data_IF_730564187997
#
_entry.id   IF_730564187997
#
_cell.length_a   1.000
_cell.length_b   1.000
_cell.length_c   1.000
_cell.angle_alpha   90.00
_cell.angle_beta   90.00
_cell.angle_gamma   90.00
#
_symmetry.space_group_name_H-M   'P 1'
#
loop_
_entity.id
_entity.type
_entity.pdbx_description
1 polymer ?
#
# COMPACT_ATOMS: atom_id res chain seq x y z
N UNK A 1 -3.88 -17.96 -11.28
CA UNK A 1 -5.80 -17.59 -10.38
C UNK A 1 -5.09 -16.34 -9.91
N UNK A 2 -5.97 -15.11 -10.73
CA UNK A 2 -5.63 -13.41 -9.83
C UNK A 2 -6.22 -13.39 -8.52
N UNK A 3 -5.36 -13.42 -7.18
CA UNK A 3 -6.01 -13.59 -5.98
C UNK A 3 -6.78 -11.86 -6.24
N UNK A 4 -8.25 -12.31 -4.69
CA UNK A 4 -8.89 -10.97 -4.97
C UNK A 4 -8.00 -9.52 -4.67
N UNK A 5 -7.07 -10.00 -3.57
CA UNK A 5 -5.84 -9.51 -3.19
C UNK A 5 -5.29 -8.48 -4.29
N UNK A 6 -4.54 -9.42 -5.23
CA UNK A 6 -3.97 -8.95 -6.50
C UNK A 6 -4.86 -8.19 -7.32
N UNK A 7 -6.29 -8.27 -7.55
CA UNK A 7 -6.82 -7.36 -8.60
C UNK A 7 -7.10 -6.00 -7.72
N UNK A 8 -7.54 -6.11 -6.13
CA UNK A 8 -7.52 -5.17 -5.36
C UNK A 8 -5.97 -3.83 -5.47
N UNK A 9 -5.06 -4.46 -5.46
CA UNK A 9 -4.01 -3.69 -5.58
C UNK A 9 -3.62 -3.29 -6.72
N UNK A 10 -4.05 -4.13 -7.84
CA UNK A 10 -4.01 -3.64 -8.89
C UNK A 10 -4.54 -2.08 -9.48
N UNK A 11 -5.83 -2.23 -8.80
CA UNK A 11 -6.97 -1.10 -8.84
C UNK A 11 -6.36 -0.08 -7.97
N UNK A 12 -5.89 -0.32 -6.63
CA UNK A 12 -5.05 0.68 -5.62
C UNK A 12 -4.05 1.38 -7.07
N UNK A 13 -3.05 0.51 -7.31
CA UNK A 13 -1.93 1.23 -8.08
C UNK A 13 -2.40 1.92 -9.24
N UNK A 14 -3.59 2.19 -9.63
CA UNK A 14 -4.57 2.68 -10.72
C UNK A 14 -4.65 4.22 -10.08
N UNK A 15 -4.60 3.80 -8.72
CA UNK A 15 -5.76 5.21 -8.19
C UNK A 15 -4.72 6.10 -7.12
N UNK A 16 -4.32 5.68 -7.05
CA UNK A 16 -2.34 5.64 -6.12
C UNK A 16 -1.30 5.19 -6.08
N UNK A 17 -0.47 5.25 -6.82
CA UNK A 17 0.86 4.04 -7.03
C UNK A 17 1.73 4.60 -5.66
N UNK A 18 1.57 5.42 -5.00
CA UNK A 18 2.66 5.69 -4.01
C UNK A 18 1.79 4.64 -2.81
N UNK A 19 0.79 4.72 -2.73
CA UNK A 19 0.02 3.93 -1.49
C UNK A 19 0.27 2.46 -1.89
N UNK A 20 0.41 2.24 -3.66
CA UNK A 20 0.74 0.75 -3.78
C UNK A 20 1.82 0.10 -3.50
N UNK A 21 2.76 1.04 -3.64
CA UNK A 21 4.51 0.79 -3.56
C UNK A 21 5.13 0.79 -2.08
N UNK A 22 4.25 1.15 -0.83
CA UNK A 22 3.95 1.67 0.41
C UNK A 22 3.56 -0.03 0.88
N UNK A 23 2.36 -0.09 0.37
CA UNK A 23 1.97 -1.52 0.47
C UNK A 23 2.66 -3.10 0.03
N UNK A 24 3.28 -2.79 -1.53
CA UNK A 24 4.34 -3.58 -1.55
C UNK A 24 6.07 -3.69 -0.66
N UNK A 25 6.58 -2.65 -0.88
CA UNK A 25 7.63 -2.83 0.40
C UNK A 25 7.09 -3.11 2.28
N UNK A 26 6.02 -2.86 2.47
CA UNK A 26 5.73 -3.05 4.12
C UNK A 26 5.06 -4.77 4.07
N UNK A 27 4.35 -5.10 2.71
CA UNK A 27 3.83 -6.02 3.21
C UNK A 27 4.44 -7.00 2.33
N UNK A 28 4.92 -6.93 1.37
CA UNK A 28 5.78 -8.47 0.25
C UNK A 28 7.36 -8.17 0.81
N UNK A 29 7.74 -7.05 0.97
CA UNK A 29 9.13 -6.73 0.92
C UNK A 29 9.59 -6.76 2.67
N UNK A 30 8.68 -6.74 3.64
CA UNK A 30 8.93 -6.83 4.91
C UNK A 30 9.68 -5.09 5.69
N UNK A 31 9.77 -4.20 4.82
CA UNK A 31 10.20 -2.92 5.30
C UNK A 31 9.72 -2.37 6.04
N UNK A 32 10.39 -1.81 7.43
CA UNK A 32 10.04 -1.09 8.26
C UNK A 32 9.38 0.65 7.56
N UNK A 33 8.62 0.98 8.53
CA UNK A 33 8.32 3.06 7.94
C UNK A 33 9.75 3.59 7.32
N UNK A 34 10.77 3.43 8.09
CA UNK A 34 12.12 4.05 7.84
C UNK A 34 12.60 3.45 6.65
N UNK A 35 12.81 2.45 6.54
CA UNK A 35 13.17 1.79 5.02
C UNK A 35 12.06 1.99 4.01
N UNK A 36 10.81 2.10 4.27
CA UNK A 36 10.19 2.42 3.41
C UNK A 36 10.14 3.78 3.03
N UNK A 37 10.34 4.72 3.63
CA UNK A 37 10.10 6.28 3.70
C UNK A 37 11.71 6.35 3.24
N UNK A 38 12.73 5.76 3.13
CA UNK A 38 14.30 6.08 2.94
C UNK A 38 13.89 5.56 1.27
N UNK A 39 13.64 4.18 0.98
CA UNK A 39 13.59 3.64 -0.38
C UNK A 39 12.45 4.99 -1.10
N UNK A 40 11.39 5.58 -0.59
CA UNK A 40 10.31 6.43 -1.16
C UNK A 40 10.75 7.83 -1.22
N UNK A 41 11.87 8.07 -0.77
CA UNK A 41 12.18 8.94 -0.76
C UNK A 41 11.23 10.61 0.17
N UNK A 42 10.37 9.87 0.66
CA UNK A 42 9.58 10.82 1.91
C UNK A 42 9.60 10.35 3.49
N UNK A 43 8.85 11.50 3.77
CA UNK A 43 9.10 11.22 5.63
C UNK A 43 8.37 10.16 6.33
N UNK A 44 8.72 9.88 6.86
CA UNK A 44 8.23 8.50 8.11
C UNK A 44 6.83 8.92 8.48
N UNK A 45 6.21 10.13 8.75
CA UNK A 45 5.04 10.38 8.81
C UNK A 45 4.16 10.66 7.41
N UNK A 46 4.49 10.74 6.47
CA UNK A 46 4.01 10.32 4.96
C UNK A 46 3.78 8.63 4.74
N UNK A 47 4.86 8.16 5.29
CA UNK A 47 4.46 6.33 4.59
C UNK A 47 3.67 6.06 5.93
N UNK A 48 3.47 6.45 7.71
CA UNK A 48 2.21 5.82 8.35
C UNK A 48 1.29 6.56 7.79
N UNK A 49 0.79 7.88 7.20
CA UNK A 49 -0.49 8.31 6.88
C UNK A 49 -1.08 7.66 5.27
N UNK A 50 0.13 7.22 4.92
CA UNK A 50 0.02 6.40 3.23
C UNK A 50 -0.75 5.47 3.51
N UNK A 51 -0.02 4.79 4.61
CA UNK A 51 -0.41 3.27 4.90
C UNK A 51 -1.52 2.71 5.37
N UNK A 52 -1.80 3.64 6.26
CA UNK A 52 -3.40 3.76 7.01
C UNK A 52 -4.25 4.40 6.00
N UNK A 53 -4.03 5.05 5.43
CA UNK A 53 -5.20 4.57 4.19
C UNK A 53 -5.19 3.76 2.89
N UNK A 54 -3.88 3.11 2.73
CA UNK A 54 -3.72 2.31 1.82
C UNK A 54 -4.65 1.21 2.34
N UNK A 55 -4.63 0.46 3.82
CA UNK A 55 -5.11 -0.08 4.82
C UNK A 55 -6.84 -0.28 4.32
N UNK A 56 -7.29 1.14 5.08
CA UNK A 56 -8.61 1.36 5.36
C UNK A 56 -8.86 0.90 3.55
N UNK A 57 -8.69 1.80 2.17
CA UNK A 57 -9.57 1.27 1.06
C UNK A 57 -8.73 -0.06 0.73
N UNK A 58 -8.12 -0.72 1.03
CA UNK A 58 -7.69 -2.16 1.09
C UNK A 58 -8.84 -2.95 1.02
N UNK A 59 -9.12 -2.60 2.99
CA UNK A 59 -10.52 -3.54 3.22
C UNK A 59 -11.59 -3.27 2.90
N UNK A 60 -11.76 -2.00 2.41
CA UNK A 60 -13.45 -1.65 1.82
C UNK A 60 -13.46 -1.94 0.23
N UNK A 61 -12.22 -2.20 -0.16
CA UNK A 61 -12.52 -2.72 -1.74
C UNK A 61 -12.70 -4.23 -1.72
N UNK A 62 -11.73 -4.94 -0.76
CA UNK A 62 -11.92 -6.41 -0.77
C UNK A 62 -13.79 -6.84 0.39
N UNK A 63 -14.29 -6.17 1.02
CA UNK A 63 -15.48 -6.12 1.50
C UNK A 63 -16.44 -6.09 0.51
N UNK A 64 -16.39 -5.11 -0.68
CA UNK A 64 -17.25 -4.63 -1.92
C UNK A 64 -17.78 -6.29 -2.54
N UNK A 65 -16.59 -7.00 -2.48
CA UNK A 65 -16.86 -8.35 -3.36
C UNK A 65 -17.19 -9.57 -2.63
#
# INVERSE_FOLDING_TARGET
VSTAFDDALKTLARLDERKCRIVELRYFGGLSVEETATVLGVSTRTVNREWGLAQAWLFRELKKR
#
